data_IF_092696331263
#
_entry.id   IF_092696331263
#
_cell.length_a   1.000
_cell.length_b   1.000
_cell.length_c   1.000
_cell.angle_alpha   90.00
_cell.angle_beta   90.00
_cell.angle_gamma   90.00
#
_symmetry.space_group_name_H-M   'P 1'
#
loop_
_entity.id
_entity.type
_entity.pdbx_description
1 polymer ?
#
# COMPACT_ATOMS: atom_id res chain seq x y z
N UNK A 1 24.06 -18.01 -35.52
CA UNK A 1 23.65 -17.97 -33.80
C UNK A 1 22.59 -16.60 -33.52
N UNK A 2 21.89 -17.04 -34.04
CA UNK A 2 20.39 -15.75 -34.15
C UNK A 2 19.21 -15.55 -33.18
N UNK A 3 19.31 -17.00 -32.32
CA UNK A 3 18.22 -17.05 -31.62
C UNK A 3 18.04 -16.87 -29.74
N UNK A 4 19.09 -15.85 -29.83
CA UNK A 4 19.06 -15.86 -28.09
C UNK A 4 18.35 -14.12 -28.00
N UNK A 5 18.13 -13.60 -29.19
CA UNK A 5 17.50 -12.33 -28.77
C UNK A 5 15.84 -12.33 -28.99
N UNK A 6 15.34 -13.39 -29.07
CA UNK A 6 13.83 -13.13 -28.97
C UNK A 6 13.32 -13.50 -27.32
N UNK A 7 14.11 -13.59 -26.26
CA UNK A 7 13.50 -13.36 -25.13
C UNK A 7 13.49 -12.66 -24.11
N UNK A 8 14.11 -11.50 -24.85
CA UNK A 8 14.28 -9.56 -23.99
C UNK A 8 13.16 -8.95 -24.21
N UNK A 9 12.13 -9.98 -25.49
CA UNK A 9 10.96 -8.69 -25.42
C UNK A 9 9.62 -9.20 -24.29
N UNK A 10 9.84 -10.47 -24.41
CA UNK A 10 8.58 -10.60 -23.34
C UNK A 10 8.79 -10.27 -21.75
N UNK A 11 9.58 -10.00 -21.33
CA UNK A 11 10.21 -9.65 -20.41
C UNK A 11 9.75 -7.82 -19.50
N UNK A 12 9.91 -7.41 -20.97
CA UNK A 12 9.03 -5.86 -20.78
C UNK A 12 7.85 -5.35 -20.47
N UNK A 13 6.40 -6.61 -20.94
CA UNK A 13 5.41 -5.96 -20.43
C UNK A 13 4.66 -6.84 -19.63
N UNK A 14 5.31 -7.11 -18.52
CA UNK A 14 4.72 -7.44 -17.27
C UNK A 14 4.65 -6.49 -16.22
N UNK A 15 5.78 -5.32 -16.61
CA UNK A 15 5.58 -4.61 -15.26
C UNK A 15 4.66 -3.48 -15.85
N UNK A 16 3.83 -3.39 -17.03
CA UNK A 16 2.41 -2.85 -16.82
C UNK A 16 1.21 -3.98 -15.83
N UNK A 17 1.56 -5.15 -15.57
CA UNK A 17 0.55 -5.69 -14.98
C UNK A 17 0.36 -5.71 -13.76
N UNK A 18 1.83 -4.95 -12.97
CA UNK A 18 0.96 -4.33 -11.49
C UNK A 18 0.47 -2.90 -11.41
N UNK A 19 -0.36 -2.28 -12.29
CA UNK A 19 -0.85 -1.15 -12.60
C UNK A 19 -2.36 -1.22 -12.71
N UNK A 20 -2.70 -2.71 -11.90
CA UNK A 20 -4.35 -3.04 -12.25
C UNK A 20 -4.87 -2.40 -11.23
N UNK A 21 -5.94 -1.31 -11.56
CA UNK A 21 -6.66 -0.97 -10.52
C UNK A 21 -6.62 -0.41 -9.44
N UNK A 22 -6.16 0.71 -8.97
CA UNK A 22 -7.19 1.32 -7.33
C UNK A 22 -7.48 2.81 -8.13
N UNK A 23 -8.46 2.33 -8.72
CA UNK A 23 -9.92 3.15 -8.78
C UNK A 23 -10.49 2.46 -7.07
N UNK A 24 -9.19 2.25 -6.05
CA UNK A 24 -9.93 2.04 -4.80
C UNK A 24 -11.18 2.36 -4.85
N UNK A 25 -12.36 1.64 -3.83
CA UNK A 25 -13.61 2.00 -3.68
C UNK A 25 -13.87 3.45 -3.14
N UNK A 26 -14.26 4.12 -3.71
CA UNK A 26 -14.81 5.53 -3.18
C UNK A 26 -15.48 5.13 -1.68
N UNK A 27 -14.99 5.61 -0.51
CA UNK A 27 -15.64 5.48 0.90
C UNK A 27 -16.77 5.59 1.23
N UNK A 28 -17.28 5.99 0.05
CA UNK A 28 -19.42 6.09 0.62
C UNK A 28 -20.02 4.64 -0.07
N UNK A 29 -19.46 3.35 0.05
CA UNK A 29 -19.96 2.30 0.08
C UNK A 29 -18.97 1.11 0.09
N UNK A 30 -18.04 1.51 1.13
CA UNK A 30 -17.27 -0.29 1.28
C UNK A 30 -17.97 -0.67 2.87
N UNK A 31 -18.08 -2.35 2.37
CA UNK A 31 -18.90 -2.43 3.90
C UNK A 31 -17.40 -2.33 5.00
N UNK A 32 -17.80 -1.66 6.40
CA UNK A 32 -16.87 -1.60 7.56
C UNK A 32 -15.99 -2.66 7.40
N UNK A 33 -16.16 -3.95 7.45
CA UNK A 33 -15.34 -5.20 7.30
C UNK A 33 -14.20 -4.95 6.75
N UNK A 34 -14.05 -4.32 5.53
CA UNK A 34 -13.18 -4.31 4.56
C UNK A 34 -12.42 -2.83 4.97
N UNK A 35 -13.39 -2.16 5.57
CA UNK A 35 -12.17 -0.85 6.37
C UNK A 35 -11.28 -1.22 7.48
N UNK A 36 -11.79 -2.08 8.27
CA UNK A 36 -11.25 -2.88 9.47
C UNK A 36 -10.37 -3.07 9.14
N UNK A 37 -10.61 -4.43 7.85
CA UNK A 37 -9.14 -5.19 7.32
C UNK A 37 -8.57 -4.08 6.67
N UNK A 38 -8.63 -3.58 6.10
CA UNK A 38 -7.76 -2.37 5.02
C UNK A 38 -7.02 -1.46 6.36
N UNK A 39 -7.52 -0.71 7.24
CA UNK A 39 -7.15 -0.23 9.07
C UNK A 39 -5.90 -1.46 9.46
N UNK A 40 -6.21 -2.75 9.36
CA UNK A 40 -5.32 -3.38 10.41
C UNK A 40 -4.18 -3.59 9.71
N UNK A 41 -3.93 -3.61 8.26
CA UNK A 41 -3.22 -3.63 7.25
C UNK A 41 -1.94 -2.47 7.27
N UNK A 42 -2.75 -1.37 7.04
CA UNK A 42 -1.91 -0.07 7.69
C UNK A 42 -1.04 0.31 9.40
N UNK A 43 -1.91 -0.63 9.88
CA UNK A 43 -0.90 -0.59 11.19
C UNK A 43 -0.17 -1.79 11.09
N UNK A 44 -0.32 -2.77 10.82
CA UNK A 44 0.82 -3.36 10.76
C UNK A 44 2.24 -2.89 9.96
N UNK A 45 2.04 -2.14 8.78
CA UNK A 45 2.80 -1.39 8.15
C UNK A 45 3.40 0.12 9.10
N UNK A 46 2.55 0.04 9.85
CA UNK A 46 3.53 1.43 10.58
C UNK A 46 4.01 1.07 11.73
N UNK A 47 3.57 0.18 12.12
CA UNK A 47 4.31 -0.88 13.27
C UNK A 47 5.87 -1.48 13.19
N UNK A 48 5.62 -2.07 11.84
CA UNK A 48 7.20 -2.56 11.08
C UNK A 48 8.05 -1.35 10.89
N UNK A 49 7.29 -0.21 10.02
CA UNK A 49 8.22 0.61 9.93
C UNK A 49 8.85 1.39 10.92
N UNK A 50 8.33 1.79 12.48
CA UNK A 50 8.62 2.63 13.34
C UNK A 50 9.06 1.49 14.50
N UNK A 51 9.57 0.19 14.24
CA UNK A 51 10.03 -0.76 15.10
C UNK A 51 11.22 -0.29 15.63
N UNK A 52 11.98 0.80 15.09
CA UNK A 52 13.50 0.77 15.44
C UNK A 52 13.44 2.50 16.38
N UNK A 53 12.56 3.25 16.10
CA UNK A 53 12.30 4.41 16.95
C UNK A 53 12.60 3.89 18.38
N UNK A 54 13.29 4.78 18.84
CA UNK A 54 13.62 4.40 20.64
C UNK A 54 12.65 5.36 21.73
N UNK A 55 12.12 6.26 20.78
CA UNK A 55 11.39 7.48 21.56
C UNK A 55 10.05 6.86 21.66
N UNK A 56 9.01 6.42 22.23
CA UNK A 56 7.28 5.68 21.84
C UNK A 56 6.56 6.74 21.65
N UNK A 57 6.35 8.42 21.98
CA UNK A 57 5.78 9.29 21.45
C UNK A 57 5.95 9.35 19.73
N UNK A 58 7.17 9.63 19.74
CA UNK A 58 7.88 9.72 18.40
C UNK A 58 7.27 8.69 17.06
N UNK A 59 7.29 7.26 17.93
CA UNK A 59 7.21 6.36 17.40
C UNK A 59 5.76 6.16 16.97
N UNK A 60 4.58 6.62 18.00
CA UNK A 60 2.97 6.50 17.71
C UNK A 60 2.45 7.55 16.47
N UNK A 61 3.32 8.76 16.91
CA UNK A 61 3.42 10.08 16.16
C UNK A 61 3.35 9.77 14.58
N UNK A 62 4.13 8.88 14.27
CA UNK A 62 4.95 8.29 12.83
C UNK A 62 4.18 7.43 12.32
N UNK A 63 3.43 6.26 13.56
CA UNK A 63 2.70 5.47 13.22
C UNK A 63 1.44 5.89 12.91
N UNK A 64 0.86 6.86 13.06
CA UNK A 64 -0.44 7.58 12.88
C UNK A 64 -0.27 8.44 11.62
N UNK A 65 0.96 8.90 11.38
CA UNK A 65 1.38 9.94 10.01
C UNK A 65 1.34 8.65 8.94
N UNK A 66 1.75 7.28 9.07
CA UNK A 66 2.22 6.27 8.01
C UNK A 66 0.61 5.59 8.14
N UNK A 67 0.13 4.95 9.04
CA UNK A 67 -1.26 4.59 8.76
C UNK A 67 -2.56 5.64 8.02
N UNK A 68 -2.32 7.13 8.08
CA UNK A 68 -3.23 8.08 7.71
C UNK A 68 -2.80 7.71 5.90
N UNK A 69 -1.65 7.90 5.90
CA UNK A 69 -1.35 8.10 4.18
C UNK A 69 -1.65 6.88 3.55
N UNK A 70 -1.17 5.75 4.40
CA UNK A 70 -1.62 4.35 3.77
C UNK A 70 -3.15 4.06 3.43
N UNK A 71 -4.07 4.50 4.54
CA UNK A 71 -5.63 4.54 4.33
C UNK A 71 -6.25 5.68 3.17
N UNK A 72 -4.90 7.05 3.39
CA UNK A 72 -5.30 7.70 1.28
C UNK A 72 -5.01 7.00 0.66
N UNK A 73 -3.75 6.19 0.37
CA UNK A 73 -3.79 5.89 -0.61
C UNK A 73 -4.78 4.67 -1.39
N UNK A 74 -5.17 4.08 -0.26
CA UNK A 74 -6.44 3.24 -0.45
C UNK A 74 -7.90 3.51 -0.74
N UNK A 75 -7.83 5.29 -1.17
CA UNK A 75 -8.78 6.09 -0.86
C UNK A 75 -9.99 6.29 -0.02
N UNK A 76 -9.22 6.11 1.19
CA UNK A 76 -10.32 6.62 2.07
C UNK A 76 -9.62 7.82 2.69
N UNK A 77 -10.36 9.05 2.69
CA UNK A 77 -10.20 10.73 3.30
C UNK A 77 -10.25 10.25 4.95
N UNK A 78 -9.90 10.49 5.57
CA UNK A 78 -9.50 11.14 6.84
C UNK A 78 -10.63 12.50 6.50
N UNK A 79 -11.91 12.52 7.31
CA UNK A 79 -12.47 13.76 7.96
C UNK A 79 -11.67 14.74 8.62
#
# INVERSE_FOLDING_TARGET
MLRHFAVAASLALSALALGCASTGPTADNVPQETVDIDYSQCQSRALVSTALIKSAGEAEDRQQEIIDECMKEKGYTAK
#
